data_IF_905264294583
#
_entry.id   IF_905264294583
#
_cell.length_a   1.000
_cell.length_b   1.000
_cell.length_c   1.000
_cell.angle_alpha   90.00
_cell.angle_beta   90.00
_cell.angle_gamma   90.00
#
_symmetry.space_group_name_H-M   'P 1'
#
loop_
_entity.id
_entity.type
_entity.pdbx_description
1 polymer ?
#
# COMPACT_ATOMS: atom_id res chain seq x y z
N UNK A 1 -1.83 -10.42 -14.55
CA UNK A 1 -2.56 -12.09 -13.94
C UNK A 1 -3.63 -11.98 -15.08
N UNK A 2 -4.25 -12.94 -15.80
CA UNK A 2 -5.37 -12.90 -16.40
C UNK A 2 -6.67 -13.11 -15.32
N UNK A 3 -7.67 -11.87 -15.53
CA UNK A 3 -8.58 -12.14 -14.69
C UNK A 3 -9.00 -11.41 -13.58
N UNK A 4 -7.49 -11.35 -12.68
CA UNK A 4 -7.75 -10.10 -11.43
C UNK A 4 -8.18 -8.65 -11.81
N UNK A 5 -8.90 -8.21 -12.02
CA UNK A 5 -9.85 -6.49 -11.48
C UNK A 5 -9.99 -6.47 -9.95
N UNK A 6 -9.63 -5.13 -9.58
CA UNK A 6 -9.07 -5.13 -8.04
C UNK A 6 -11.42 -4.87 -7.62
N UNK A 7 -11.75 -4.95 -8.45
CA UNK A 7 -13.51 -5.15 -8.23
C UNK A 7 -13.52 -6.53 -7.71
N UNK A 8 -12.76 -7.70 -8.07
CA UNK A 8 -12.93 -8.77 -7.55
C UNK A 8 -12.78 -9.34 -6.14
N UNK A 9 -11.57 -8.41 -5.74
CA UNK A 9 -11.00 -8.82 -4.27
C UNK A 9 -11.31 -7.61 -3.47
N UNK A 10 -12.17 -7.35 -2.10
CA UNK A 10 -12.07 -6.32 -1.61
C UNK A 10 -10.72 -5.84 -0.90
N UNK A 11 -10.33 -4.31 -1.29
CA UNK A 11 -9.35 -3.64 0.02
C UNK A 11 -9.88 -3.56 1.13
N UNK A 12 -9.31 -4.10 2.19
CA UNK A 12 -9.63 -3.86 3.41
C UNK A 12 -8.42 -2.92 4.20
N UNK A 13 -8.81 -1.79 4.77
CA UNK A 13 -7.99 -0.87 5.85
C UNK A 13 -7.78 -2.16 6.76
N UNK A 14 -6.25 -1.79 6.66
CA UNK A 14 -5.53 -2.52 8.32
C UNK A 14 -6.24 -1.81 9.47
N UNK A 15 -6.71 -0.92 9.51
CA UNK A 15 -7.52 -0.44 10.74
C UNK A 15 -8.69 -1.16 10.79
N UNK A 16 -9.36 -1.47 10.16
CA UNK A 16 -10.46 -2.60 10.21
C UNK A 16 -10.01 -4.24 10.48
N UNK A 17 -9.06 -3.96 10.46
CA UNK A 17 -8.40 -5.57 11.11
C UNK A 17 -8.77 -6.40 12.44
N UNK A 18 -8.73 -5.48 13.75
CA UNK A 18 -9.09 -5.87 14.92
C UNK A 18 -10.29 -6.31 14.50
N UNK A 19 -11.20 -5.52 14.36
CA UNK A 19 -12.52 -5.45 14.67
C UNK A 19 -13.00 -6.83 14.12
N UNK A 20 -12.73 -7.01 12.34
CA UNK A 20 -12.79 -8.09 11.78
C UNK A 20 -12.69 -9.43 12.22
N UNK A 21 -11.40 -9.34 13.08
CA UNK A 21 -10.57 -10.54 13.72
C UNK A 21 -11.46 -11.12 15.12
N UNK A 22 -11.93 -9.90 15.82
CA UNK A 22 -12.77 -10.16 16.99
C UNK A 22 -14.08 -10.71 16.44
N UNK A 23 -14.72 -10.16 15.64
CA UNK A 23 -16.34 -10.96 14.98
C UNK A 23 -16.28 -11.51 13.69
N UNK A 24 -15.29 -11.31 13.13
CA UNK A 24 -15.54 -12.44 12.00
C UNK A 24 -16.03 -12.21 11.16
N UNK A 25 -16.62 -10.46 10.87
CA UNK A 25 -17.43 -10.01 10.30
C UNK A 25 -17.14 -8.75 9.56
N UNK A 26 -17.28 -8.42 8.15
CA UNK A 26 -16.70 -6.42 7.48
C UNK A 26 -17.99 -6.38 6.82
N UNK A 27 -18.45 -5.33 7.39
CA UNK A 27 -19.60 -4.69 6.85
C UNK A 27 -20.79 -5.22 6.70
N UNK A 28 -21.08 -6.11 8.26
CA UNK A 28 -22.01 -7.08 8.26
C UNK A 28 -22.04 -8.33 7.46
N UNK A 29 -21.24 -8.50 7.20
CA UNK A 29 -21.21 -9.84 6.11
C UNK A 29 -20.12 -10.45 7.14
N UNK A 30 -20.25 -12.16 7.55
CA UNK A 30 -19.40 -13.10 7.71
C UNK A 30 -18.45 -13.02 6.76
N UNK A 31 -17.44 -12.49 7.35
CA UNK A 31 -15.61 -12.82 6.74
C UNK A 31 -14.68 -12.98 7.70
N UNK A 32 -14.45 -14.48 8.15
CA UNK A 32 -12.75 -15.08 8.54
C UNK A 32 -11.67 -14.46 8.24
N UNK A 33 -11.27 -13.68 8.63
CA UNK A 33 -9.89 -13.95 7.91
C UNK A 33 -9.05 -15.20 8.95
N UNK A 34 -8.19 -16.01 8.16
CA UNK A 34 -7.42 -17.01 8.96
C UNK A 34 -6.11 -16.83 9.01
N UNK A 35 -5.68 -16.13 7.53
CA UNK A 35 -4.28 -16.10 7.75
C UNK A 35 -3.47 -14.35 6.96
N UNK A 36 -2.56 -14.49 7.48
CA UNK A 36 -2.25 -13.30 6.87
C UNK A 36 -0.37 -12.88 6.21
N UNK A 37 -0.40 -12.72 4.93
CA UNK A 37 0.85 -12.38 4.36
C UNK A 37 1.13 -11.08 3.94
N UNK A 38 2.40 -10.79 5.23
CA UNK A 38 3.18 -9.62 5.03
C UNK A 38 4.21 -9.76 3.96
N UNK A 39 4.45 -8.41 2.74
CA UNK A 39 5.42 -8.28 2.55
C UNK A 39 5.49 -6.71 2.47
N UNK A 40 6.94 -5.69 1.98
CA UNK A 40 6.94 -4.43 2.00
C UNK A 40 6.31 -3.96 3.25
N UNK A 41 6.28 -4.42 4.26
CA UNK A 41 5.38 -4.08 5.50
C UNK A 41 5.95 -4.45 7.02
N UNK A 42 6.08 -3.40 8.23
CA UNK A 42 6.10 -3.71 8.83
C UNK A 42 5.05 -2.88 9.90
N UNK A 43 3.50 -3.87 10.17
CA UNK A 43 2.96 -3.26 10.56
C UNK A 43 2.68 -3.21 11.96
N UNK A 44 3.27 -4.41 12.94
CA UNK A 44 3.59 -4.12 14.33
C UNK A 44 4.38 -3.04 15.10
N UNK A 45 4.77 -2.25 14.66
CA UNK A 45 5.52 -1.22 14.24
C UNK A 45 4.89 0.55 13.60
N UNK A 46 4.12 0.17 12.78
CA UNK A 46 3.66 1.36 11.78
C UNK A 46 2.24 1.25 12.28
N UNK A 47 1.61 0.35 12.65
CA UNK A 47 0.41 0.05 12.64
C UNK A 47 -0.38 1.02 14.30
N UNK A 48 -1.33 1.79 14.00
CA UNK A 48 -2.09 2.29 15.24
C UNK A 48 -2.55 1.33 16.23
N UNK A 49 -2.03 1.65 17.60
CA UNK A 49 -2.47 0.53 18.45
C UNK A 49 -1.96 -0.41 18.68
N UNK A 50 -0.39 -0.49 18.79
CA UNK A 50 0.41 -1.88 18.95
C UNK A 50 -0.26 -3.34 19.60
N UNK A 51 -0.76 -2.68 20.45
CA UNK A 51 -1.12 -4.16 21.47
C UNK A 51 -2.52 -4.28 20.75
N UNK A 52 -3.58 -4.00 20.58
CA UNK A 52 -4.84 -3.95 20.22
C UNK A 52 -4.02 -4.98 18.68
N UNK A 53 -3.11 -4.65 17.76
CA UNK A 53 -2.75 -5.15 16.33
C UNK A 53 -1.83 -6.49 16.71
N UNK A 54 -1.34 -6.43 17.55
CA UNK A 54 -0.29 -7.50 18.07
C UNK A 54 -1.72 -8.91 19.13
N UNK A 55 -2.56 -8.63 20.15
CA UNK A 55 -3.77 -9.33 20.78
C UNK A 55 -4.73 -9.74 19.92
N UNK A 56 -5.32 -8.81 18.86
CA UNK A 56 -6.24 -9.08 17.88
C UNK A 56 -6.17 -9.61 16.96
N UNK A 57 -5.38 -9.21 16.32
CA UNK A 57 -4.82 -9.27 14.73
C UNK A 57 -3.80 -10.82 14.82
N UNK A 58 -2.57 -10.77 14.99
CA UNK A 58 -1.28 -11.41 15.11
C UNK A 58 -1.95 -12.66 15.58
N UNK A 59 -2.75 -12.07 17.34
CA UNK A 59 -2.76 -13.61 18.49
C UNK A 59 -3.86 -14.33 17.94
N UNK A 60 -4.98 -13.62 16.81
CA UNK A 60 -5.95 -14.55 16.64
C UNK A 60 -5.80 -15.25 15.04
N UNK A 61 -4.63 -15.38 14.42
CA UNK A 61 -4.09 -15.67 13.32
C UNK A 61 -3.95 -17.13 13.45
N UNK A 62 -4.37 -18.18 12.83
CA UNK A 62 -3.99 -19.58 12.34
C UNK A 62 -2.84 -19.36 11.52
N UNK A 63 -2.47 -18.44 10.69
CA UNK A 63 -1.13 -18.28 9.97
C UNK A 63 -0.58 -17.17 9.54
N UNK A 64 0.38 -16.52 10.12
CA UNK A 64 0.78 -15.81 9.82
C UNK A 64 2.43 -15.75 9.31
N UNK A 65 2.34 -15.01 7.76
CA UNK A 65 3.76 -15.50 7.07
C UNK A 65 3.96 -13.99 7.42
N UNK A 66 5.28 -13.66 6.90
CA UNK A 66 6.13 -12.65 7.26
C UNK A 66 7.50 -12.40 5.86
N UNK A 67 7.36 -11.65 4.54
CA UNK A 67 8.62 -11.52 4.16
C UNK A 67 9.25 -10.49 3.97
N UNK A 68 10.55 -10.08 4.48
CA UNK A 68 11.30 -9.04 4.73
C UNK A 68 12.61 -9.63 4.74
N UNK A 69 13.57 -8.43 4.18
CA UNK A 69 15.02 -8.69 4.36
C UNK A 69 16.03 -8.53 5.83
N UNK A 70 14.88 -7.88 6.35
CA UNK A 70 15.36 -7.84 8.13
C UNK A 70 14.53 -7.86 9.00
N UNK A 71 15.05 -8.57 10.11
CA UNK A 71 14.51 -9.10 11.46
C UNK A 71 14.01 -8.06 12.07
N UNK A 72 12.36 -7.07 11.68
CA UNK A 72 11.82 -6.41 12.15
C UNK A 72 11.28 -6.70 13.42
N UNK A 73 9.94 -5.84 13.66
CA UNK A 73 9.11 -6.07 15.11
C UNK A 73 7.84 -7.06 14.16
N UNK A 74 7.37 -6.85 12.99
CA UNK A 74 6.66 -7.96 12.34
C UNK A 74 7.06 -8.97 12.42
N UNK A 75 8.40 -9.05 11.89
CA UNK A 75 9.13 -11.06 11.71
C UNK A 75 9.32 -11.55 12.91
N UNK A 76 9.43 -11.07 14.58
CA UNK A 76 9.13 -11.54 15.44
C UNK A 76 7.85 -12.28 15.61
N UNK A 77 7.18 -11.82 15.32
CA UNK A 77 6.02 -12.32 15.65
C UNK A 77 5.16 -13.90 14.41
N UNK A 78 5.78 -14.46 13.89
CA UNK A 78 5.73 -14.78 12.23
C UNK A 78 5.80 -16.46 12.54
N UNK A 79 4.81 -17.18 11.93
CA UNK A 79 4.97 -18.25 12.02
C UNK A 79 6.24 -19.10 10.94
N UNK A 80 6.16 -18.47 10.07
CA UNK A 80 7.11 -18.44 9.11
C UNK A 80 7.93 -16.69 8.15
N UNK A 81 8.80 -17.12 8.10
CA UNK A 81 9.95 -16.08 7.86
C UNK A 81 10.76 -16.53 6.33
N UNK A 82 9.98 -15.58 5.42
CA UNK A 82 10.26 -15.89 4.33
C UNK A 82 11.23 -14.81 3.90
N UNK A 83 12.74 -14.98 3.66
CA UNK A 83 13.88 -13.78 3.65
C UNK A 83 13.92 -13.21 1.83
N UNK A 84 13.57 -11.79 1.94
CA UNK A 84 13.18 -11.08 0.87
C UNK A 84 14.38 -10.43 0.58
N UNK A 85 14.61 -10.67 -0.67
CA UNK A 85 16.15 -10.07 -1.41
C UNK A 85 15.45 -8.26 -1.75
N UNK A 86 16.92 -8.05 -1.23
CA UNK A 86 17.23 -6.41 -1.01
C UNK A 86 17.32 -5.72 -2.44
N UNK A 87 17.07 -4.51 -2.50
CA UNK A 87 17.56 -3.96 -3.68
C UNK A 87 18.31 -3.97 -4.83
N UNK A 88 19.75 -4.07 -3.92
CA UNK A 88 20.84 -4.88 -4.54
C UNK A 88 20.34 -6.14 -6.12
N UNK A 89 20.22 -6.97 -4.80
CA UNK A 89 19.61 -8.11 -5.41
C UNK A 89 19.01 -8.92 -6.31
N UNK A 90 17.66 -7.60 -6.80
CA UNK A 90 16.82 -8.18 -7.31
C UNK A 90 16.70 -7.01 -8.48
N UNK A 91 16.19 -7.14 -9.65
CA UNK A 91 15.69 -5.80 -10.75
C UNK A 91 14.48 -5.10 -10.37
N UNK A 92 14.41 -3.94 -10.47
CA UNK A 92 13.02 -3.44 -10.01
C UNK A 92 12.65 -2.06 -10.98
N UNK A 93 11.89 -2.03 -11.60
CA UNK A 93 10.90 -1.01 -11.92
C UNK A 93 9.87 0.08 -11.14
N UNK A 94 10.85 1.13 -11.04
CA UNK A 94 10.04 1.95 -10.67
C UNK A 94 9.07 2.79 -10.85
N UNK A 95 7.91 3.39 -10.89
CA UNK A 95 7.08 5.02 -11.39
C UNK A 95 7.52 5.29 -10.01
N UNK A 96 8.41 6.56 -10.01
CA UNK A 96 8.50 7.62 -9.25
C UNK A 96 7.48 8.00 -9.35
N UNK A 97 6.41 7.93 -7.99
CA UNK A 97 5.12 8.64 -7.84
C UNK A 97 5.59 10.55 -7.86
N UNK A 98 4.66 11.40 -8.14
CA UNK A 98 5.06 12.95 -8.21
C UNK A 98 6.28 13.14 -9.39
N UNK A 99 6.44 12.21 -9.90
CA UNK A 99 7.81 13.12 -10.79
C UNK A 99 7.05 12.25 -12.83
N UNK A 100 7.67 12.62 -13.36
CA UNK A 100 7.41 12.09 -14.84
C UNK A 100 8.36 11.52 -15.20
N UNK A 101 8.36 10.21 -14.50
CA UNK A 101 10.14 9.54 -14.82
C UNK A 101 9.86 8.03 -14.74
N UNK A 102 10.10 7.09 -14.95
CA UNK A 102 10.46 6.01 -14.68
C UNK A 102 12.34 5.56 -14.42
N UNK A 103 12.60 5.15 -13.17
CA UNK A 103 14.05 4.00 -12.87
C UNK A 103 13.71 2.64 -13.08
N UNK A 104 14.39 2.23 -14.26
CA UNK A 104 15.08 0.55 -14.03
C UNK A 104 15.90 0.35 -13.36
N UNK A 105 16.40 -0.69 -12.33
CA UNK A 105 17.75 -1.01 -11.64
C UNK A 105 17.55 -2.69 -12.15
N UNK A 106 18.83 -2.79 -12.60
CA UNK A 106 19.61 -4.09 -12.65
C UNK A 106 20.12 -4.42 -10.73
N UNK A 107 20.04 -6.29 -10.95
CA UNK A 107 20.73 -6.42 -9.57
C UNK A 107 22.12 -6.04 -9.87
N UNK A 108 22.53 -5.49 -8.81
CA UNK A 108 24.14 -5.63 -8.61
C UNK A 108 24.76 -6.22 -8.51
N UNK A 109 23.95 -7.38 -7.61
CA UNK A 109 24.49 -8.83 -6.59
C UNK A 109 23.26 -10.04 -6.89
N UNK A 110 24.15 -11.09 -6.82
CA UNK A 110 22.82 -12.32 -6.86
C UNK A 110 22.80 -12.40 -5.28
N UNK A 111 21.22 -12.82 -5.00
CA UNK A 111 20.72 -12.65 -4.06
C UNK A 111 21.65 -13.61 -2.93
N UNK A 112 21.49 -13.20 -1.86
CA UNK A 112 22.47 -13.91 -1.09
C UNK A 112 21.68 -14.58 0.05
N UNK A 113 22.14 -16.30 0.52
CA UNK A 113 21.29 -17.02 0.91
C UNK A 113 20.59 -17.52 0.27
N UNK A 114 18.86 -18.24 0.74
CA UNK A 114 17.86 -18.46 0.00
C UNK A 114 16.97 -16.68 -0.02
N UNK A 115 17.54 -16.03 0.21
CA UNK A 115 16.63 -14.84 -0.53
C UNK A 115 15.75 -14.50 -1.83
N UNK A 116 14.81 -13.98 -1.91
CA UNK A 116 14.18 -14.17 -3.35
C UNK A 116 13.36 -12.69 -3.46
N UNK A 117 12.96 -12.19 -4.50
CA UNK A 117 12.45 -11.38 -4.80
C UNK A 117 10.69 -11.81 -4.44
N UNK A 118 10.11 -10.43 -3.99
CA UNK A 118 8.86 -10.83 -3.97
C UNK A 118 7.80 -11.13 -4.91
N UNK A 119 8.59 -11.29 -6.44
CA UNK A 119 7.74 -11.66 -7.55
C UNK A 119 8.54 -13.31 -7.53
N UNK A 120 9.20 -13.74 -7.02
CA UNK A 120 9.78 -15.30 -7.18
C UNK A 120 8.78 -15.76 -5.83
N UNK A 121 8.78 -14.77 -4.75
CA UNK A 121 8.31 -15.74 -3.86
C UNK A 121 7.00 -15.91 -4.22
N UNK A 122 6.23 -14.79 -4.70
CA UNK A 122 4.78 -15.02 -5.35
C UNK A 122 4.35 -16.04 -6.41
N UNK A 123 5.67 -16.54 -7.36
CA UNK A 123 5.65 -17.47 -8.17
C UNK A 123 5.32 -18.73 -7.84
N UNK A 124 6.51 -18.72 -6.84
CA UNK A 124 6.54 -20.06 -5.81
C UNK A 124 5.13 -20.25 -4.98
N UNK A 125 4.80 -19.47 -4.73
CA UNK A 125 3.53 -19.87 -3.39
C UNK A 125 2.61 -19.88 -4.43
N UNK A 126 2.08 -19.47 -5.52
CA UNK A 126 0.85 -19.70 -6.23
C UNK A 126 1.40 -21.39 -7.03
N UNK A 127 2.63 -21.79 -7.46
CA UNK A 127 2.72 -22.98 -7.89
C UNK A 127 2.42 -23.97 -6.39
N UNK A 128 2.90 -24.22 -5.36
CA UNK A 128 2.88 -24.61 -4.27
C UNK A 128 1.42 -24.70 -3.33
N UNK A 129 0.33 -24.17 -3.78
CA UNK A 129 -0.87 -23.76 -3.88
C UNK A 129 -1.59 -24.37 -5.25
N UNK A 130 -0.92 -25.06 -6.11
CA UNK A 130 -1.50 -26.05 -7.67
C UNK A 130 -1.73 -24.75 -8.16
N UNK A 131 -1.35 -24.04 -8.60
CA UNK A 131 -2.00 -22.54 -9.35
C UNK A 131 -0.70 -22.13 -10.13
N UNK A 132 0.17 -22.90 -10.99
CA UNK A 132 1.43 -22.51 -11.39
C UNK A 132 1.28 -21.61 -12.49
N UNK A 133 0.36 -21.26 -13.10
CA UNK A 133 -0.47 -20.81 -14.17
C UNK A 133 -0.88 -18.91 -13.95
N UNK A 134 -0.97 -18.96 -12.57
CA UNK A 134 -1.51 -17.37 -12.30
C UNK A 134 -0.31 -16.57 -12.50
N UNK A 135 1.20 -17.55 -12.23
CA UNK A 135 2.24 -16.09 -12.39
C UNK A 135 3.13 -17.06 -13.44
N UNK A 136 2.44 -17.71 -14.73
CA UNK A 136 4.29 -17.87 -15.67
C UNK A 136 4.41 -17.36 -16.81
N UNK A 137 5.27 -16.04 -16.05
CA UNK A 137 5.87 -15.37 -16.51
C UNK A 137 7.33 -15.03 -15.94
N UNK A 138 8.37 -14.45 -16.95
CA UNK A 138 10.09 -14.16 -15.91
C UNK A 138 8.89 -12.41 -15.28
N UNK A 139 10.21 -12.03 -14.54
CA UNK A 139 9.96 -10.58 -14.18
C UNK A 139 10.25 -9.50 -15.16
N UNK A 140 11.10 -9.90 -16.33
CA UNK A 140 11.34 -9.31 -17.52
C UNK A 140 9.43 -9.19 -18.43
N UNK A 141 9.18 -9.98 -18.36
CA UNK A 141 7.53 -9.98 -18.95
C UNK A 141 6.77 -9.86 -18.51
N UNK A 142 6.49 -9.78 -16.80
CA UNK A 142 5.91 -9.40 -16.19
C UNK A 142 6.39 -7.43 -16.05
N UNK A 143 7.38 -7.00 -15.90
CA UNK A 143 7.48 -5.54 -15.98
C UNK A 143 6.99 -5.27 -17.48
N UNK A 144 7.38 -5.88 -18.66
CA UNK A 144 7.19 -5.19 -19.94
C UNK A 144 5.52 -5.50 -19.80
N UNK A 145 4.57 -6.40 -19.33
CA UNK A 145 3.09 -5.81 -19.40
C UNK A 145 2.46 -5.19 -18.51
N UNK A 146 3.82 -4.73 -18.01
CA UNK A 146 2.76 -3.76 -16.64
C UNK A 146 3.14 -2.38 -17.83
N UNK A 147 4.07 -2.28 -18.00
CA UNK A 147 4.49 -1.08 -18.93
C UNK A 147 3.86 -0.89 -19.89
N UNK A 148 4.31 -1.91 -21.21
CA UNK A 148 3.69 -2.20 -22.32
C UNK A 148 2.30 -2.04 -22.71
N UNK A 149 1.56 -0.53 -22.38
CA UNK A 149 0.42 -0.75 -22.04
C UNK A 149 -0.19 0.21 -23.35
N UNK A 150 -1.49 -0.07 -24.04
CA UNK A 150 -1.68 1.39 -25.36
C UNK A 150 -1.66 2.30 -24.85
N UNK A 151 -2.20 3.15 -23.40
CA UNK A 151 -1.79 4.53 -23.21
C UNK A 151 -0.41 4.41 -22.80
N UNK A 152 0.61 4.00 -21.97
CA UNK A 152 2.06 4.56 -22.27
C UNK A 152 2.53 4.27 -23.72
N UNK A 153 2.18 3.42 -24.77
CA UNK A 153 2.76 3.33 -26.13
C UNK A 153 2.35 4.49 -26.91
N UNK A 154 0.98 5.15 -26.24
CA UNK A 154 0.61 5.96 -27.20
C UNK A 154 1.19 7.90 -26.51
N UNK A 155 1.86 7.05 -25.83
CA UNK A 155 3.12 8.19 -25.34
C UNK A 155 4.78 7.83 -25.94
N UNK A 156 4.84 6.75 -26.23
CA UNK A 156 6.07 6.15 -27.23
C UNK A 156 6.90 5.52 -25.95
N UNK A 157 6.89 5.38 -24.57
CA UNK A 157 6.80 4.86 -23.31
C UNK A 157 7.03 3.18 -24.24
N UNK A 158 7.93 2.72 -23.63
CA UNK A 158 7.70 1.12 -23.82
C UNK A 158 8.90 0.67 -22.36
N UNK A 159 8.92 -0.60 -22.23
CA UNK A 159 9.65 -0.89 -21.36
C UNK A 159 11.14 -0.86 -21.83
N UNK A 160 11.25 -1.31 -22.88
CA UNK A 160 12.59 -1.33 -23.60
C UNK A 160 13.12 -0.19 -23.55
N UNK A 161 12.54 0.95 -24.16
CA UNK A 161 12.94 2.02 -23.82
C UNK A 161 13.35 2.49 -22.56
N UNK A 162 12.65 2.42 -21.17
CA UNK A 162 12.96 2.42 -19.64
C UNK A 162 14.43 1.59 -19.83
N UNK A 163 14.68 0.16 -20.04
CA UNK A 163 15.49 -0.63 -19.58
C UNK A 163 16.73 -0.32 -20.11
N UNK A 164 16.86 0.23 -21.55
CA UNK A 164 17.93 0.98 -22.28
C UNK A 164 18.72 2.53 -21.68
N UNK A 165 17.76 2.56 -20.87
CA UNK A 165 18.26 3.98 -20.32
C UNK A 165 19.28 3.88 -18.97
N UNK A 166 20.23 4.04 -19.17
CA UNK A 166 21.22 4.03 -17.94
C UNK A 166 21.08 4.69 -16.86
N UNK A 167 20.34 5.29 -16.66
CA UNK A 167 19.59 6.94 -16.05
C UNK A 167 17.90 6.61 -15.32
N UNK A 168 17.52 7.37 -15.22
CA UNK A 168 15.74 8.30 -15.35
C UNK A 168 15.34 8.01 -16.78
N UNK A 169 14.10 7.15 -17.45
CA UNK A 169 13.29 7.11 -18.32
C UNK A 169 12.88 8.31 -17.88
N UNK A 170 13.02 9.61 -18.36
CA UNK A 170 12.24 10.92 -18.34
C UNK A 170 10.88 10.85 -19.76
N UNK A 171 10.26 10.77 -19.38
CA UNK A 171 8.66 10.95 -20.54
C UNK A 171 8.37 12.16 -20.76
N UNK A 172 8.99 13.16 -20.14
CA UNK A 172 8.47 14.72 -20.28
C UNK A 172 9.22 15.46 -20.29
N UNK A 173 9.37 16.20 -21.06
CA UNK A 173 10.38 17.40 -21.34
C UNK A 173 10.54 18.74 -20.06
N UNK A 174 9.06 18.79 -19.64
CA UNK A 174 8.92 19.55 -18.47
C UNK A 174 8.34 19.51 -17.66
N UNK A 175 8.17 20.18 -16.20
CA UNK A 175 7.81 19.75 -14.82
C UNK A 175 6.18 19.66 -15.50
N UNK A 176 5.15 18.42 -14.97
CA UNK A 176 3.84 18.66 -15.32
C UNK A 176 3.66 19.64 -13.81
N UNK A 177 2.34 20.63 -14.60
CA UNK A 177 2.19 21.67 -13.34
C UNK A 177 0.67 20.92 -13.44
N UNK A 178 -0.01 20.76 -11.95
CA UNK A 178 -1.35 20.25 -11.69
C UNK A 178 -2.43 20.92 -12.35
N UNK A 179 -3.43 21.17 -12.75
CA UNK A 179 -4.83 22.16 -13.56
C UNK A 179 -3.88 23.50 -13.58
N UNK A 180 -2.85 23.54 -14.91
CA UNK A 180 -2.22 24.60 -15.33
C UNK A 180 -3.34 25.08 -16.43
N UNK A 181 -4.69 24.50 -16.80
CA UNK A 181 -5.26 24.61 -18.13
C UNK A 181 -6.66 25.02 -17.38
N UNK A 182 -6.75 25.08 -16.05
CA UNK A 182 -7.94 25.17 -15.05
C UNK A 182 -9.18 23.81 -15.89
N UNK A 183 -8.52 22.44 -16.39
CA UNK A 183 -9.34 21.46 -16.51
C UNK A 183 -9.65 20.79 -15.35
N UNK A 184 -10.68 20.31 -14.92
CA UNK A 184 -11.03 18.96 -13.66
C UNK A 184 -11.89 17.94 -14.17
N UNK A 185 -11.47 17.12 -13.01
CA UNK A 185 -12.52 15.95 -13.89
C UNK A 185 -13.08 16.16 -12.75
N UNK A 186 -13.45 16.48 -13.07
CA UNK A 186 -15.90 16.79 -11.74
C UNK A 186 -16.91 17.01 -12.96
N UNK A 187 -17.84 17.05 -12.49
CA UNK A 187 -18.94 17.43 -13.24
C UNK A 187 -19.20 18.61 -14.10
N UNK A 188 -18.65 19.22 -13.44
CA UNK A 188 -18.94 20.80 -14.02
C UNK A 188 -17.60 21.16 -14.68
N UNK A 189 -16.64 20.45 -14.53
CA UNK A 189 -14.90 20.83 -15.31
C UNK A 189 -14.25 21.90 -14.74
N UNK A 190 -15.27 22.22 -13.45
CA UNK A 190 -14.48 23.01 -12.63
C UNK A 190 -14.01 22.81 -11.16
N UNK A 191 -13.40 23.75 -10.52
CA UNK A 191 -12.79 22.87 -9.04
C UNK A 191 -14.71 23.03 -8.21
N UNK A 192 -14.47 22.32 -7.66
CA UNK A 192 -16.11 22.24 -6.98
C UNK A 192 -15.64 22.24 -5.73
N UNK A 193 -15.96 23.39 -4.71
CA UNK A 193 -16.24 23.42 -3.21
C UNK A 193 -16.98 23.00 -2.47
N UNK A 194 -18.22 22.45 -3.30
CA UNK A 194 -19.48 21.82 -3.27
C UNK A 194 -19.78 20.51 -3.81
N UNK A 195 -19.73 19.00 -3.29
CA UNK A 195 -19.47 17.80 -3.98
C UNK A 195 -20.87 17.26 -3.22
N UNK A 196 -21.99 17.73 -4.39
CA UNK A 196 -23.23 16.91 -4.61
C UNK A 196 -23.20 15.49 -4.50
N UNK A 197 -22.82 14.94 -4.56
CA UNK A 197 -22.72 13.44 -4.16
C UNK A 197 -21.51 12.58 -3.20
N UNK A 198 -20.86 13.12 -2.51
CA UNK A 198 -19.61 12.53 -2.18
C UNK A 198 -19.79 10.90 -1.89
N UNK A 199 -18.53 10.40 -2.15
CA UNK A 199 -18.10 9.20 -1.87
C UNK A 199 -17.26 8.49 -1.31
N UNK A 200 -16.81 7.69 -0.48
CA UNK A 200 -15.84 7.32 0.00
C UNK A 200 -14.98 6.65 -1.18
N UNK A 201 -13.68 7.44 -0.52
CA UNK A 201 -13.05 7.24 -1.73
C UNK A 201 -11.82 5.87 -1.31
N UNK A 202 -11.85 5.71 0.27
CA UNK A 202 -11.02 4.66 0.81
C UNK A 202 -11.67 4.53 1.70
N UNK A 203 -12.36 2.68 2.15
CA UNK A 203 -13.06 2.60 3.08
C UNK A 203 -11.90 2.38 4.48
N UNK A 204 -11.66 2.84 5.40
CA UNK A 204 -10.98 3.22 6.49
C UNK A 204 -11.54 2.24 8.05
N UNK A 205 -12.98 1.90 8.04
CA UNK A 205 -13.77 1.14 8.50
C UNK A 205 -14.39 2.55 9.88
N UNK A 206 -14.55 3.57 9.13
CA UNK A 206 -15.33 4.38 9.40
C UNK A 206 -16.70 5.19 8.99
N UNK A 207 -17.67 5.42 9.88
CA UNK A 207 -18.98 5.45 9.28
C UNK A 207 -19.11 6.97 8.45
N UNK A 208 -19.88 6.44 6.95
CA UNK A 208 -19.67 7.68 6.69
C UNK A 208 -21.00 8.50 6.75
N UNK A 209 -20.72 9.76 6.64
CA UNK A 209 -21.95 10.76 6.68
C UNK A 209 -21.52 11.91 5.49
N UNK A 210 -22.55 11.56 4.89
CA UNK A 210 -22.64 12.50 3.40
C UNK A 210 -22.90 13.68 3.66
N UNK A 211 -23.72 14.09 4.87
CA UNK A 211 -24.01 15.38 5.40
C UNK A 211 -22.68 16.21 5.59
N UNK A 212 -21.54 15.72 6.16
CA UNK A 212 -20.76 16.11 6.74
C UNK A 212 -19.34 15.86 5.23
N UNK A 213 -19.38 15.85 4.08
CA UNK A 213 -18.62 15.32 3.09
C UNK A 213 -18.86 16.40 2.14
N UNK A 214 -20.01 17.21 1.71
CA UNK A 214 -20.22 17.96 0.93
C UNK A 214 -19.56 19.28 0.97
N UNK A 215 -18.89 19.76 2.10
CA UNK A 215 -18.14 21.04 2.16
C UNK A 215 -16.90 21.03 3.01
N UNK A 216 -15.55 21.44 2.76
CA UNK A 216 -14.94 20.97 3.83
C UNK A 216 -14.99 22.25 4.94
N UNK A 217 -14.81 21.67 5.87
CA UNK A 217 -15.11 22.29 7.48
C UNK A 217 -14.33 21.71 8.45
N UNK A 218 -13.47 22.57 9.57
CA UNK A 218 -13.48 22.35 10.43
C UNK A 218 -14.28 20.84 11.62
N UNK A 219 -13.40 20.04 12.08
CA UNK A 219 -13.82 19.19 13.00
C UNK A 219 -12.95 19.33 13.63
N UNK A 220 -13.48 18.99 14.89
CA UNK A 220 -12.98 19.20 16.51
C UNK A 220 -12.09 17.37 16.30
N UNK A 221 -10.82 17.37 16.58
CA UNK A 221 -9.85 16.33 16.90
C UNK A 221 -10.93 15.19 18.11
N UNK A 222 -11.12 13.86 17.72
CA UNK A 222 -11.73 13.40 18.48
C UNK A 222 -12.06 13.30 20.40
N UNK A 223 -10.42 13.54 20.70
CA UNK A 223 -10.17 13.27 22.37
C UNK A 223 -9.65 14.79 22.49
N UNK A 224 -8.74 15.16 21.49
CA UNK A 224 -8.28 16.42 22.08
C UNK A 224 -8.39 17.78 21.95
N UNK A 225 -9.73 17.86 22.47
CA UNK A 225 -10.67 18.68 22.58
C UNK A 225 -11.52 19.66 24.34
N UNK A 226 -11.65 20.55 24.51
CA UNK A 226 -12.44 21.19 25.46
C UNK A 226 -13.56 20.90 25.26
N UNK A 227 -14.19 19.65 25.91
CA UNK A 227 -15.71 18.77 25.57
C UNK A 227 -15.85 17.40 24.86
N UNK A 228 -14.56 16.98 25.20
CA UNK A 228 -14.77 15.76 24.85
C UNK A 228 -14.89 14.83 25.82
N UNK A 229 -15.32 13.37 25.31
CA UNK A 229 -15.60 12.43 26.80
C UNK A 229 -14.12 12.44 27.59
N UNK A 230 -13.26 12.37 27.22
CA UNK A 230 -12.02 12.26 27.77
C UNK A 230 -11.23 13.65 28.38
N UNK A 231 -11.81 15.00 27.93
CA UNK A 231 -11.11 16.22 28.35
C UNK A 231 -10.94 16.28 29.79
N UNK A 232 -11.86 16.15 30.81
CA UNK A 232 -12.06 15.96 32.35
C UNK A 232 -10.68 14.73 32.71
N UNK A 233 -10.53 14.20 31.89
CA UNK A 233 -9.34 12.87 32.72
C UNK A 233 -7.70 13.49 32.14
N UNK A 234 -8.05 13.93 31.06
CA UNK A 234 -6.77 13.97 30.29
C UNK A 234 -6.28 15.70 29.52
N UNK A 235 -6.23 16.39 30.43
CA UNK A 235 -6.09 17.51 29.79
C UNK A 235 -4.91 18.15 28.85
N UNK A 236 -4.24 17.91 28.36
CA UNK A 236 -3.07 17.72 27.95
C UNK A 236 -3.05 16.86 26.43
N UNK A 237 -2.85 18.17 25.46
CA UNK A 237 -2.57 17.58 24.27
C UNK A 237 -1.33 17.08 23.36
N UNK A 238 -1.05 15.88 23.40
CA UNK A 238 0.28 15.09 23.05
C UNK A 238 -0.03 15.69 21.25
N UNK A 239 0.98 16.44 20.92
CA UNK A 239 1.44 16.59 19.79
C UNK A 239 2.78 15.77 19.30
N UNK A 240 2.48 14.76 17.79
CA UNK A 240 3.72 13.85 17.50
C UNK A 240 4.55 14.82 16.25
N UNK A 241 5.56 14.95 16.24
CA UNK A 241 6.33 15.73 15.17
C UNK A 241 6.77 14.85 14.37
N UNK A 242 7.13 14.72 12.87
CA UNK A 242 7.67 13.79 11.93
C UNK A 242 9.46 14.20 12.49
N UNK A 243 9.98 13.07 12.63
CA UNK A 243 11.13 13.38 13.17
C UNK A 243 11.51 13.32 11.46
N UNK A 244 12.82 14.21 11.52
CA UNK A 244 13.51 14.72 10.48
C UNK A 244 14.50 13.26 10.12
N UNK A 245 14.28 12.56 10.86
CA UNK A 245 15.64 11.40 9.82
C UNK A 245 14.59 10.03 10.29
N UNK A 246 13.21 10.00 10.68
CA UNK A 246 12.63 9.51 10.38
C UNK A 246 11.23 9.04 9.25
N UNK A 247 11.42 7.40 8.64
CA UNK A 247 10.71 7.38 7.51
C UNK A 247 10.08 6.07 8.36
N UNK A 248 8.65 5.99 8.68
CA UNK A 248 8.06 5.26 8.96
C UNK A 248 8.16 4.47 10.26
N UNK A 249 9.04 3.11 10.07
CA UNK A 249 9.49 2.75 11.33
C UNK A 249 10.93 2.45 11.03
N UNK A 250 11.65 2.85 9.86
CA UNK A 250 12.81 3.04 9.57
C UNK A 250 13.35 4.33 10.71
N UNK A 251 14.77 3.85 11.47
CA UNK A 251 15.06 4.66 11.95
C UNK A 251 14.59 5.15 13.46
N UNK A 252 13.71 4.02 14.27
CA UNK A 252 12.96 4.34 15.37
C UNK A 252 14.17 3.81 16.32
#
# INVERSE_FOLDING_TARGET
>A
VKGMTAAKYPMISALALPEIMRTDKWKGQDYPIRSLYVYAGNPVSNQVNTNEYINDVVGNMDLYVVADYTFTDTVKYADIVLPAAHWFEQQELVPISATQCFLHSEKAIDPLYESKSDFEILKLLAAGMGHPDLIDLSEDEYMSQVVDTPGLGALGITYDAIKENEDMYWYADKPWIPWKNAEFRTESGRMEFYVENPTVQFDVGQEFDEDREHLPRYFNPTEAYEGSPTWDKYKLILLSERPRFRVHSMWS
#
